data_IF_814153154584
#
_entry.id   IF_814153154584
#
_cell.length_a   1.000
_cell.length_b   1.000
_cell.length_c   1.000
_cell.angle_alpha   90.00
_cell.angle_beta   90.00
_cell.angle_gamma   90.00
#
_symmetry.space_group_name_H-M   'P 1'
#
loop_
_entity.id
_entity.type
_entity.pdbx_description
1 polymer ?
#
# COMPACT_ATOMS: atom_id res chain seq x y z
N UNK A 1 37.18 0.80 -3.40
CA UNK A 1 36.19 1.18 -3.76
C UNK A 1 36.42 2.86 -3.25
N UNK A 2 35.33 4.00 -3.87
CA UNK A 2 35.16 5.19 -3.32
C UNK A 2 34.52 5.58 -2.05
N UNK A 3 35.09 6.43 -1.33
CA UNK A 3 33.57 6.91 -0.14
C UNK A 3 33.14 7.61 -0.94
N UNK A 4 31.67 7.06 -0.19
CA UNK A 4 30.42 8.33 -1.21
C UNK A 4 30.50 9.79 -0.45
N UNK A 5 30.27 10.79 -1.64
CA UNK A 5 30.13 11.83 -1.28
C UNK A 5 29.28 12.54 -1.92
N UNK A 6 28.57 13.48 -1.01
CA UNK A 6 27.70 15.07 -2.09
C UNK A 6 26.44 13.77 -1.57
N UNK A 7 25.61 13.75 -3.38
CA UNK A 7 24.35 13.23 -3.49
C UNK A 7 24.19 11.81 -3.51
N UNK A 8 25.58 10.73 -3.32
CA UNK A 8 26.12 9.70 -3.18
C UNK A 8 25.04 9.18 -1.45
N UNK A 9 26.07 10.14 -0.97
CA UNK A 9 26.12 9.43 0.71
C UNK A 9 24.22 9.71 0.91
N UNK A 10 23.56 10.98 0.26
CA UNK A 10 21.82 10.84 0.02
C UNK A 10 21.52 9.14 -0.07
N UNK A 11 21.53 9.02 -1.13
CA UNK A 11 21.34 7.89 -1.91
C UNK A 11 21.55 6.63 -0.97
N UNK A 12 22.71 6.91 -0.78
CA UNK A 12 23.03 5.33 0.16
C UNK A 12 22.25 5.35 1.42
N UNK A 13 22.19 6.46 2.32
CA UNK A 13 21.08 6.65 3.76
C UNK A 13 19.51 6.30 3.54
N UNK A 14 19.29 6.80 2.65
CA UNK A 14 17.73 6.65 1.86
C UNK A 14 17.72 5.43 1.90
N UNK A 15 18.56 4.17 0.91
CA UNK A 15 18.37 3.38 0.36
C UNK A 15 18.45 2.39 1.72
N UNK A 16 19.71 2.49 2.77
CA UNK A 16 19.27 1.88 4.29
C UNK A 16 17.73 1.92 4.87
N UNK A 17 17.58 2.68 4.96
CA UNK A 17 16.34 3.23 5.70
C UNK A 17 15.24 2.68 5.27
N UNK A 18 15.13 3.27 3.79
CA UNK A 18 13.62 2.69 2.98
C UNK A 18 13.70 1.11 3.17
N UNK A 19 14.72 0.42 3.41
CA UNK A 19 14.93 -0.67 3.13
C UNK A 19 14.50 -1.39 4.06
N UNK A 20 15.05 -0.92 5.64
CA UNK A 20 14.60 -1.50 7.04
C UNK A 20 12.97 -0.99 6.88
N UNK A 21 12.93 0.31 6.36
CA UNK A 21 11.32 0.63 7.12
C UNK A 21 10.30 -0.51 6.20
N UNK A 22 10.57 -0.87 4.76
CA UNK A 22 9.84 -1.48 3.62
C UNK A 22 9.91 -2.89 4.63
N UNK A 23 10.75 -3.42 5.09
CA UNK A 23 10.69 -4.88 5.54
C UNK A 23 10.30 -4.91 7.00
N UNK A 24 10.11 -3.99 7.74
CA UNK A 24 9.27 -3.75 9.12
C UNK A 24 7.79 -3.52 9.03
N UNK A 25 7.40 -2.72 8.13
CA UNK A 25 6.25 -2.71 7.70
C UNK A 25 5.77 -4.17 6.61
N UNK A 26 6.48 -4.83 6.00
CA UNK A 26 5.68 -6.39 5.52
C UNK A 26 5.77 -7.44 6.47
N UNK A 27 6.63 -6.92 8.02
CA UNK A 27 6.75 -7.98 8.97
C UNK A 27 5.58 -8.04 9.79
N UNK A 28 4.83 -6.54 9.83
CA UNK A 28 3.86 -6.30 10.48
C UNK A 28 2.59 -6.77 9.43
N UNK A 29 2.51 -6.09 8.32
CA UNK A 29 1.76 -7.02 7.46
C UNK A 29 1.43 -8.31 7.48
N UNK A 30 2.61 -8.95 7.51
CA UNK A 30 2.49 -10.81 7.84
C UNK A 30 1.80 -10.92 8.96
N UNK A 31 1.90 -10.63 9.92
CA UNK A 31 1.28 -10.84 11.38
C UNK A 31 0.30 -9.89 11.44
N UNK A 32 -0.23 -9.09 11.13
CA UNK A 32 -1.45 -8.69 11.18
C UNK A 32 -2.69 -9.88 10.36
N UNK A 33 -2.11 -10.24 8.88
CA UNK A 33 -2.83 -11.18 8.17
C UNK A 33 -2.66 -12.64 8.58
N UNK A 34 -1.79 -13.21 9.15
CA UNK A 34 -1.50 -14.40 10.42
C UNK A 34 -2.47 -14.49 11.45
N UNK A 35 -2.68 -13.04 12.24
CA UNK A 35 -3.96 -12.90 13.01
C UNK A 35 -5.13 -12.79 12.75
N UNK A 36 -5.28 -12.46 11.46
CA UNK A 36 -7.01 -12.26 11.07
C UNK A 36 -6.87 -13.94 10.48
N UNK A 37 -6.28 -14.66 10.35
CA UNK A 37 -5.71 -15.82 9.14
C UNK A 37 -6.28 -15.58 7.65
N UNK A 38 -6.47 -14.32 7.19
CA UNK A 38 -6.72 -13.96 6.00
C UNK A 38 -5.28 -13.59 4.92
N UNK A 39 -4.87 -15.12 4.49
CA UNK A 39 -3.78 -14.77 3.55
C UNK A 39 -4.48 -15.13 2.04
N UNK A 40 -3.75 -14.07 1.36
CA UNK A 40 -4.49 -13.78 -0.32
C UNK A 40 -3.02 -14.03 -1.22
N UNK A 41 -3.43 -13.79 -2.17
CA UNK A 41 -2.36 -13.57 -3.70
C UNK A 41 -1.52 -12.72 -3.20
N UNK A 42 -2.21 -11.35 -3.02
CA UNK A 42 -1.59 -10.17 -2.82
C UNK A 42 -0.73 -10.13 -1.96
N UNK A 43 -0.14 -10.92 -0.90
CA UNK A 43 0.98 -10.84 0.05
C UNK A 43 1.95 -11.68 -1.02
N UNK A 44 1.67 -12.59 -1.57
CA UNK A 44 2.86 -13.06 -1.96
C UNK A 44 3.12 -12.27 -3.29
N UNK A 45 2.90 -11.57 -3.80
CA UNK A 45 3.18 -10.83 -4.95
C UNK A 45 3.80 -9.68 -4.52
N UNK A 46 3.33 -8.68 -3.09
CA UNK A 46 3.97 -8.02 -2.34
C UNK A 46 5.46 -8.38 -1.92
N UNK A 47 5.73 -9.61 -1.47
CA UNK A 47 6.78 -10.27 -1.20
C UNK A 47 7.68 -10.53 -1.84
N UNK A 48 7.12 -11.00 -3.12
CA UNK A 48 8.24 -10.79 -4.19
C UNK A 48 8.63 -9.59 -4.74
N UNK A 49 7.65 -8.21 -4.51
CA UNK A 49 7.80 -7.36 -4.98
C UNK A 49 9.02 -6.59 -3.60
N UNK A 50 8.78 -6.94 -2.39
CA UNK A 50 10.15 -6.52 -1.37
C UNK A 50 11.27 -7.02 -1.83
N UNK A 51 11.76 -8.55 -2.30
CA UNK A 51 12.60 -9.20 -2.65
C UNK A 51 13.00 -8.49 -4.07
N UNK A 52 12.71 -8.00 -4.99
CA UNK A 52 13.26 -7.62 -6.03
C UNK A 52 13.48 -6.00 -5.75
N UNK A 53 13.14 -5.34 -5.16
CA UNK A 53 13.42 -3.80 -4.42
C UNK A 53 14.39 -4.17 -3.11
N UNK A 54 14.24 -5.30 -2.84
CA UNK A 54 15.74 -5.10 -1.94
C UNK A 54 17.29 -5.46 -2.57
N UNK A 55 16.79 -5.87 -3.50
CA UNK A 55 18.09 -6.70 -4.98
C UNK A 55 18.59 -5.08 -5.77
N UNK A 56 17.07 -4.40 -5.81
CA UNK A 56 17.61 -2.66 -6.43
C UNK A 56 18.58 -1.85 -5.60
N UNK A 57 17.76 -1.87 -4.28
CA UNK A 57 18.45 -1.29 -3.46
C UNK A 57 20.24 -1.45 -3.15
N UNK A 58 20.20 -2.79 -3.19
CA UNK A 58 21.77 -3.86 -2.89
C UNK A 58 22.53 -3.20 -3.81
N UNK A 59 22.28 -3.14 -5.47
CA UNK A 59 22.87 -2.61 -6.30
C UNK A 59 23.01 -1.22 -6.35
N UNK A 60 22.14 -0.35 -5.97
CA UNK A 60 22.26 0.95 -6.51
C UNK A 60 23.12 1.20 -4.76
N UNK A 61 23.26 1.03 -3.63
CA UNK A 61 24.15 0.61 -2.47
C UNK A 61 26.04 0.76 -3.11
N UNK A 62 26.16 -0.57 -3.75
CA UNK A 62 27.18 -0.72 -4.79
C UNK A 62 27.65 0.37 -5.45
N UNK A 63 26.42 0.66 -6.21
CA UNK A 63 26.96 1.79 -7.29
C UNK A 63 27.41 3.20 -6.34
N UNK A 64 26.96 3.34 -5.36
CA UNK A 64 27.36 4.49 -4.79
C UNK A 64 29.01 4.37 -4.50
N UNK A 65 29.38 3.24 -4.23
CA UNK A 65 30.92 2.77 -3.77
C UNK A 65 31.65 3.03 -4.92
N UNK A 66 31.06 3.19 -6.11
CA UNK A 66 32.06 2.86 -7.45
C UNK A 66 31.73 4.54 -8.05
N UNK A 67 31.19 4.97 -7.14
CA UNK A 67 31.06 6.84 -7.42
C UNK A 67 30.20 7.46 -7.54
N UNK A 68 28.81 6.57 -8.38
CA UNK A 68 27.57 6.99 -8.80
C UNK A 68 26.82 8.15 -7.46
N UNK A 69 26.73 9.30 -8.24
CA UNK A 69 26.21 10.41 -7.39
C UNK A 69 26.94 11.48 -7.15
N UNK A 70 28.23 11.41 -7.52
CA UNK A 70 29.16 12.33 -7.16
C UNK A 70 29.16 12.65 -9.16
N UNK A 71 29.44 14.31 -8.63
CA UNK A 71 30.12 15.10 -10.57
C UNK A 71 31.71 14.47 -10.80
N UNK A 72 31.32 14.31 -12.58
CA UNK A 72 32.75 13.82 -12.83
C UNK A 72 34.25 14.28 -12.55
N UNK A 73 34.02 16.12 -12.09
CA UNK A 73 35.05 16.49 -11.66
C UNK A 73 35.56 16.49 -10.39
N UNK A 74 34.63 16.05 -9.15
CA UNK A 74 34.75 15.68 -7.98
C UNK A 74 35.59 14.19 -7.91
N UNK A 75 35.60 13.28 -8.67
CA UNK A 75 36.19 12.15 -9.10
C UNK A 75 37.87 12.29 -8.92
N UNK A 76 38.83 12.24 -8.08
CA UNK A 76 39.88 12.22 -7.83
C UNK A 76 40.64 10.83 -8.69
N UNK A 77 40.75 10.37 -9.81
CA UNK A 77 42.04 9.33 -9.96
C UNK A 77 42.50 9.47 -11.75
N UNK A 78 43.45 8.99 -12.17
CA UNK A 78 43.96 8.53 -13.23
C UNK A 78 43.01 8.16 -14.19
N UNK A 79 42.94 8.70 -15.80
CA UNK A 79 42.00 8.99 -16.69
C UNK A 79 41.31 7.45 -16.76
N UNK A 80 42.46 6.17 -17.01
CA UNK A 80 42.22 5.07 -17.14
C UNK A 80 41.14 4.76 -15.71
N UNK A 81 41.17 4.65 -14.74
CA UNK A 81 40.47 4.16 -13.40
C UNK A 81 39.06 4.53 -13.49
N UNK A 82 38.76 6.05 -14.22
CA UNK A 82 37.64 6.62 -13.83
C UNK A 82 36.78 6.24 -15.24
N UNK A 83 37.46 5.30 -16.42
CA UNK A 83 36.50 4.80 -17.61
C UNK A 83 36.02 3.54 -16.77
N UNK A 84 36.73 2.52 -16.28
CA UNK A 84 36.45 1.33 -16.04
C UNK A 84 35.40 1.31 -14.46
N UNK A 85 35.31 2.24 -14.04
CA UNK A 85 34.51 2.57 -12.80
C UNK A 85 32.73 3.38 -13.89
N UNK A 86 33.01 4.33 -14.53
CA UNK A 86 31.53 4.52 -15.56
C UNK A 86 31.57 3.50 -16.01
N UNK A 87 32.05 2.19 -17.16
CA UNK A 87 31.64 0.96 -17.19
C UNK A 87 30.84 0.00 -16.44
N UNK A 88 31.22 -0.13 -14.79
CA UNK A 88 31.11 -0.72 -13.69
C UNK A 88 29.61 -0.48 -13.41
N UNK A 89 29.44 0.65 -12.57
CA UNK A 89 28.43 1.62 -12.99
C UNK A 89 27.07 1.38 -13.99
N UNK A 90 27.27 1.72 -15.56
CA UNK A 90 26.92 1.33 -16.19
C UNK A 90 26.27 0.02 -16.25
N UNK A 91 26.74 -1.03 -16.29
CA UNK A 91 26.47 -2.55 -15.54
C UNK A 91 25.53 -2.50 -14.67
N UNK A 92 25.66 -2.26 -13.88
CA UNK A 92 25.47 -2.36 -12.38
C UNK A 92 23.50 -1.58 -12.52
N UNK A 93 24.05 -0.19 -13.17
CA UNK A 93 22.71 0.49 -13.32
C UNK A 93 21.93 0.14 -14.12
N UNK A 94 22.20 -0.94 -15.42
CA UNK A 94 21.09 -1.37 -16.21
C UNK A 94 20.90 -2.59 -15.60
N UNK A 95 21.23 -3.29 -14.76
CA UNK A 95 20.09 -4.06 -14.11
C UNK A 95 19.46 -3.79 -12.96
N UNK A 96 19.70 -2.75 -12.36
CA UNK A 96 18.76 -2.31 -11.27
C UNK A 96 18.04 -2.00 -11.74
N UNK A 97 18.27 -1.07 -13.40
CA UNK A 97 16.49 -1.06 -13.86
C UNK A 97 15.31 -1.95 -14.30
N UNK A 98 16.09 -3.36 -14.82
CA UNK A 98 15.38 -4.52 -14.54
C UNK A 98 14.37 -4.93 -13.76
N UNK A 99 15.24 -4.86 -12.43
CA UNK A 99 14.75 -4.92 -10.98
C UNK A 99 13.65 -3.89 -10.32
N UNK A 100 14.36 -2.87 -10.88
CA UNK A 100 12.93 -1.82 -10.72
C UNK A 100 11.79 -1.76 -11.52
N UNK A 101 11.70 -1.85 -12.49
CA UNK A 101 10.66 -2.23 -13.50
C UNK A 101 10.15 -3.48 -13.00
N UNK A 102 10.34 -4.44 -12.57
CA UNK A 102 10.00 -5.56 -12.07
C UNK A 102 9.26 -5.77 -10.65
N UNK A 103 10.33 -5.11 -10.15
CA UNK A 103 9.49 -4.42 -8.91
C UNK A 103 8.47 -3.49 -8.45
N UNK A 104 8.57 -2.55 -9.36
CA UNK A 104 7.22 -1.58 -9.15
C UNK A 104 6.23 -2.28 -9.85
N UNK A 105 5.74 -3.00 -10.79
CA UNK A 105 4.75 -3.99 -11.53
C UNK A 105 4.05 -4.78 -10.37
N UNK A 106 5.55 -5.69 -9.41
CA UNK A 106 5.06 -6.51 -8.99
C UNK A 106 4.25 -5.64 -7.49
N UNK A 107 4.43 -4.63 -6.98
CA UNK A 107 4.28 -3.89 -5.91
C UNK A 107 2.74 -3.33 -6.29
N UNK A 108 2.52 -2.76 -7.64
CA UNK A 108 1.37 -2.26 -7.84
C UNK A 108 -0.04 -3.58 -8.53
N UNK A 109 0.33 -4.45 -8.79
CA UNK A 109 -0.52 -5.54 -8.98
C UNK A 109 -1.30 -6.03 -7.68
N UNK A 110 0.43 -6.28 -6.51
CA UNK A 110 -0.63 -6.53 -4.84
C UNK A 110 -1.46 -5.26 -4.51
N UNK A 111 -0.88 -4.26 -4.46
CA UNK A 111 -2.35 -2.82 -4.67
C UNK A 111 -3.27 -3.35 -5.40
N UNK A 112 -3.56 -3.38 -6.59
CA UNK A 112 -4.49 -3.83 -6.97
C UNK A 112 -5.51 -4.78 -7.05
N UNK A 113 -5.10 -5.88 -7.19
CA UNK A 113 -5.46 -7.24 -6.23
C UNK A 113 -6.36 -7.24 -4.90
N UNK A 114 -5.40 -6.31 -3.74
CA UNK A 114 -5.77 -6.00 -2.91
C UNK A 114 -7.11 -4.93 -3.08
N UNK A 115 -7.04 -4.17 -3.81
CA UNK A 115 -8.57 -3.25 -4.46
C UNK A 115 -9.34 -4.15 -5.01
N UNK A 116 -9.02 -5.19 -5.56
CA UNK A 116 -10.39 -6.11 -6.44
C UNK A 116 -10.88 -6.68 -5.27
N UNK A 117 -10.36 -7.40 -4.09
CA UNK A 117 -11.04 -7.85 -3.00
C UNK A 117 -11.83 -7.05 -2.58
N UNK A 118 -11.47 -5.57 -2.14
CA UNK A 118 -12.85 -4.59 -1.37
C UNK A 118 -13.80 -4.70 -2.39
N UNK A 119 -13.35 -4.16 -4.41
CA UNK A 119 -14.34 -4.00 -5.25
C UNK A 119 -15.44 -5.19 -5.43
N UNK A 120 -15.20 -6.24 -5.13
CA UNK A 120 -15.94 -7.11 -5.41
C UNK A 120 -17.41 -7.15 -6.16
N UNK A 121 -18.02 -6.51 -5.69
CA UNK A 121 -19.39 -6.40 -6.24
C UNK A 121 -19.64 -5.35 -7.42
N UNK A 122 -18.60 -4.12 -7.53
CA UNK A 122 -18.80 -3.17 -8.63
C UNK A 122 -18.09 -3.60 -10.00
N UNK A 123 -18.65 -4.34 -10.86
CA UNK A 123 -18.00 -4.68 -12.35
C UNK A 123 -17.43 -3.60 -12.58
N UNK A 124 -17.78 -2.86 -13.11
CA UNK A 124 -17.38 -1.46 -13.96
C UNK A 124 -15.82 -1.40 -13.22
N UNK A 125 -15.83 -1.25 -11.63
CA UNK A 125 -14.55 -0.62 -10.92
C UNK A 125 -13.39 -1.91 -10.93
N UNK A 126 -13.89 -3.30 -11.34
CA UNK A 126 -13.04 -4.75 -11.23
C UNK A 126 -12.62 -4.72 -12.84
N UNK A 127 -13.38 -4.12 -13.60
CA UNK A 127 -12.25 -4.16 -15.38
C UNK A 127 -11.27 -3.14 -15.69
N UNK A 128 -11.60 -1.65 -14.69
CA UNK A 128 -10.79 -1.06 -14.73
C UNK A 128 -9.56 -1.17 -13.84
N UNK A 129 -9.83 -1.91 -12.27
CA UNK A 129 -8.43 -2.16 -12.17
C UNK A 129 -7.64 -3.37 -12.78
N UNK A 130 -8.46 -4.61 -13.31
CA UNK A 130 -8.05 -5.07 -14.34
C UNK A 130 -7.08 -4.83 -15.56
N UNK A 131 -7.63 -3.57 -16.29
CA UNK A 131 -7.09 -2.26 -17.07
C UNK A 131 -5.53 -2.09 -16.50
N UNK A 132 -5.95 -1.71 -15.07
CA UNK A 132 -4.54 -1.23 -14.48
C UNK A 132 -3.42 -1.87 -14.28
N UNK A 133 -3.76 -2.83 -13.98
CA UNK A 133 -2.70 -4.35 -14.32
C UNK A 133 -2.25 -4.48 -15.55
N UNK A 134 -3.04 -4.31 -16.90
CA UNK A 134 -3.06 -4.85 -17.62
C UNK A 134 -1.08 -4.00 -18.24
N UNK A 135 -1.86 -2.55 -17.49
CA UNK A 135 -1.03 -1.51 -18.69
C UNK A 135 0.07 -1.21 -17.90
N UNK A 136 0.61 -1.68 -16.49
CA UNK A 136 1.37 -1.59 -15.70
C UNK A 136 2.17 -2.29 -16.18
N UNK A 137 1.97 -4.13 -16.20
CA UNK A 137 2.41 -5.11 -17.08
C UNK A 137 3.17 -4.72 -18.13
N UNK A 138 2.17 -4.05 -19.39
CA UNK A 138 2.46 -4.15 -20.37
C UNK A 138 4.04 -3.43 -20.57
N UNK A 139 3.63 -1.83 -19.83
CA UNK A 139 4.34 -1.07 -19.75
C UNK A 139 6.02 -1.30 -19.30
N UNK A 140 6.12 -2.03 -18.59
CA UNK A 140 7.27 -2.68 -18.09
C UNK A 140 7.66 -3.54 -18.82
N UNK A 141 7.22 -4.59 -19.69
CA UNK A 141 7.60 -5.18 -20.92
C UNK A 141 8.02 -4.36 -21.82
N UNK A 142 7.62 -3.53 -22.61
CA UNK A 142 8.21 -2.61 -23.41
C UNK A 142 9.49 -1.89 -23.09
N UNK A 143 9.09 -1.52 -21.09
CA UNK A 143 10.67 -0.61 -20.89
C UNK A 143 11.82 -1.80 -21.02
N UNK A 144 11.29 -3.09 -20.06
CA UNK A 144 12.56 -3.89 -20.25
C UNK A 144 12.78 -4.22 -21.51
N UNK A 145 12.41 -4.83 -22.59
CA UNK A 145 12.54 -4.82 -24.16
C UNK A 145 13.54 -3.49 -24.64
N UNK A 146 13.02 -2.07 -24.23
CA UNK A 146 13.60 -1.17 -24.81
C UNK A 146 15.27 -0.91 -24.07
N UNK A 147 15.17 -1.26 -23.14
CA UNK A 147 16.38 -1.12 -22.59
C UNK A 147 17.63 -2.43 -22.33
N UNK A 148 17.15 -3.09 -23.12
CA UNK A 148 17.90 -4.33 -23.48
C UNK A 148 18.07 -4.40 -24.60
N UNK A 149 17.90 -3.57 -25.47
CA UNK A 149 17.88 -3.19 -27.11
C UNK A 149 18.55 -1.55 -27.03
N UNK A 150 19.30 -1.12 -26.00
CA UNK A 150 19.84 0.34 -26.03
C UNK A 150 21.00 0.48 -26.88
N UNK A 151 21.85 -0.42 -26.74
CA UNK A 151 22.92 -1.40 -27.80
C UNK A 151 23.30 -2.00 -28.31
N UNK A 152 23.82 -2.05 -29.25
CA UNK A 152 24.07 -3.51 -30.29
C UNK A 152 25.51 -3.36 -30.80
N UNK A 153 25.99 -4.19 -30.18
CA UNK A 153 25.80 -5.28 -29.11
C UNK A 153 25.80 -5.03 -28.00
N UNK A 154 24.99 -5.56 -26.71
CA UNK A 154 25.06 -4.72 -25.54
C UNK A 154 26.26 -4.58 -24.62
N UNK A 155 27.11 -5.66 -25.18
CA UNK A 155 28.44 -5.47 -24.71
C UNK A 155 28.83 -4.45 -24.76
N UNK A 156 28.62 -3.79 -25.47
CA UNK A 156 29.58 -2.39 -25.43
C UNK A 156 28.87 -0.92 -24.61
N UNK A 157 27.89 -1.61 -23.90
CA UNK A 157 27.44 -0.57 -22.57
C UNK A 157 28.43 -0.85 -21.59
N UNK A 158 29.13 -2.07 -21.24
CA UNK A 158 30.04 -2.23 -20.58
C UNK A 158 31.50 -2.66 -21.14
N UNK A 159 31.54 -1.92 -22.57
CA UNK A 159 33.17 -1.77 -22.92
C UNK A 159 33.83 -3.23 -22.80
N UNK A 160 33.22 -4.41 -23.40
CA UNK A 160 33.76 -5.75 -24.03
C UNK A 160 33.82 -5.41 -25.61
N UNK A 161 32.67 -4.97 -26.21
CA UNK A 161 33.07 -4.30 -27.55
C UNK A 161 33.18 -2.89 -28.18
N UNK A 162 34.21 -2.50 -28.63
CA UNK A 162 34.41 -1.24 -29.18
C UNK A 162 33.78 -0.55 -30.18
N UNK A 163 33.54 -2.03 -31.02
CA UNK A 163 33.06 -1.60 -32.20
C UNK A 163 31.24 -1.21 -32.32
N UNK A 164 30.41 -1.30 -31.55
CA UNK A 164 29.05 -0.94 -30.84
C UNK A 164 28.51 0.21 -30.83
N UNK A 165 27.08 0.44 -31.61
CA UNK A 165 26.40 1.48 -31.40
C UNK A 165 25.62 1.66 -30.07
N UNK A 166 25.61 2.57 -29.32
CA UNK A 166 24.84 3.07 -28.11
C UNK A 166 23.28 3.77 -28.77
N UNK A 167 22.02 3.50 -28.72
CA UNK A 167 21.54 4.72 -28.65
C UNK A 167 20.75 5.09 -27.50
N UNK A 168 21.47 6.15 -26.80
CA UNK A 168 21.19 7.02 -25.80
C UNK A 168 19.54 7.57 -25.77
N UNK A 169 19.40 8.30 -26.75
CA UNK A 169 17.94 8.93 -27.05
C UNK A 169 16.67 7.41 -26.59
N UNK A 170 16.71 6.50 -27.46
CA UNK A 170 15.95 5.28 -27.41
C UNK A 170 15.79 4.88 -25.81
N UNK A 171 17.04 5.04 -25.03
CA UNK A 171 16.88 4.88 -23.50
C UNK A 171 15.92 6.13 -22.77
N UNK A 172 16.39 7.27 -23.34
CA UNK A 172 15.40 8.41 -22.97
C UNK A 172 13.94 7.85 -23.18
N UNK A 173 13.32 8.15 -24.37
CA UNK A 173 12.13 8.04 -24.74
C UNK A 173 11.79 7.07 -24.28
N UNK A 174 12.31 6.08 -24.16
CA UNK A 174 11.53 4.71 -23.35
C UNK A 174 11.44 4.35 -22.06
N UNK A 175 12.26 5.10 -21.18
CA UNK A 175 12.18 5.92 -19.96
C UNK A 175 11.04 6.76 -19.41
N UNK A 176 11.02 7.82 -20.53
CA UNK A 176 9.70 8.61 -20.11
C UNK A 176 8.58 7.76 -20.45
N UNK A 177 8.35 7.29 -21.59
CA UNK A 177 7.09 6.29 -21.69
C UNK A 177 6.51 5.46 -20.64
N UNK A 178 7.58 4.53 -19.68
CA UNK A 178 7.30 3.92 -18.57
C UNK A 178 6.77 5.32 -17.96
N UNK A 179 7.57 5.74 -17.07
CA UNK A 179 7.14 6.90 -16.31
C UNK A 179 5.84 7.61 -16.41
N UNK A 180 5.33 7.98 -17.42
CA UNK A 180 4.21 8.72 -17.78
C UNK A 180 2.93 7.38 -17.28
N UNK A 181 3.62 6.26 -17.96
CA UNK A 181 2.54 4.83 -17.69
C UNK A 181 2.35 4.94 -15.49
N UNK A 182 3.76 5.05 -15.60
CA UNK A 182 3.65 4.57 -13.56
C UNK A 182 2.94 5.58 -13.12
N UNK A 183 3.12 7.61 -13.56
CA UNK A 183 2.66 8.03 -12.92
C UNK A 183 0.71 7.79 -13.16
N UNK A 184 0.68 8.05 -14.64
CA UNK A 184 -0.70 7.38 -14.72
C UNK A 184 -1.52 6.13 -13.93
N UNK A 185 -0.86 5.44 -13.20
CA UNK A 185 -1.29 3.97 -12.71
C UNK A 185 -1.56 4.57 -11.42
N UNK A 186 -0.47 5.51 -10.61
CA UNK A 186 -0.21 5.48 -9.37
C UNK A 186 -1.43 6.42 -8.89
N UNK A 187 -1.87 7.44 -9.66
CA UNK A 187 -3.07 8.61 -9.42
C UNK A 187 -4.81 7.64 -9.59
N UNK A 188 -4.54 6.39 -10.84
CA UNK A 188 -5.70 5.87 -11.01
C UNK A 188 -6.06 5.05 -9.46
N UNK A 189 -4.87 4.11 -8.96
CA UNK A 189 -4.90 3.49 -8.14
C UNK A 189 -5.25 4.02 -6.51
N UNK A 190 -4.65 5.58 -6.43
CA UNK A 190 -4.91 6.10 -5.52
C UNK A 190 -6.54 7.03 -5.42
N UNK A 191 -6.86 7.19 -6.66
CA UNK A 191 -8.37 7.79 -7.02
C UNK A 191 -9.51 6.53 -6.85
N UNK A 192 -9.39 5.43 -7.14
CA UNK A 192 -9.92 4.03 -6.65
C UNK A 192 -10.22 3.97 -5.49
N UNK A 193 -9.75 3.95 -4.76
CA UNK A 193 -10.52 3.80 -3.62
C UNK A 193 -11.23 5.01 -3.04
N UNK A 194 -10.90 6.37 -3.06
CA UNK A 194 -11.41 7.20 -2.67
C UNK A 194 -12.69 7.25 -3.08
N UNK A 195 -13.16 7.17 -4.67
CA UNK A 195 -14.22 7.18 -5.90
C UNK A 195 -15.27 5.65 -5.14
N UNK A 196 -14.78 4.98 -4.95
CA UNK A 196 -15.34 3.38 -3.71
C UNK A 196 -15.98 3.87 -2.80
N UNK A 197 -15.65 4.39 -2.12
CA UNK A 197 -15.87 4.39 -0.50
C UNK A 197 -16.46 6.24 -0.43
N UNK A 198 -16.60 6.75 -1.16
CA UNK A 198 -17.51 8.44 -1.04
C UNK A 198 -18.81 8.33 -0.99
N UNK A 199 -19.35 7.20 -1.45
CA UNK A 199 -21.29 7.21 -1.53
C UNK A 199 -21.68 6.31 0.25
N UNK A 200 -20.21 6.18 0.96
CA UNK A 200 -20.80 5.46 2.69
C UNK A 200 -20.11 5.91 3.24
N UNK A 201 -20.94 6.09 4.27
CA UNK A 201 -21.22 7.29 5.60
C UNK A 201 -20.06 6.33 6.17
N UNK A 202 -18.86 6.79 5.83
CA UNK A 202 -17.24 6.13 6.85
C UNK A 202 -16.92 6.84 8.20
N UNK A 203 -16.57 6.47 9.17
CA UNK A 203 -16.39 6.74 10.63
C UNK A 203 -15.05 7.34 10.27
N UNK A 204 -14.88 8.08 10.99
CA UNK A 204 -13.64 9.16 10.13
C UNK A 204 -12.17 8.50 10.23
N UNK A 205 -11.80 7.63 11.36
CA UNK A 205 -10.67 6.54 10.61
C UNK A 205 -10.53 5.90 9.39
N UNK A 206 -11.73 5.64 8.82
CA UNK A 206 -11.25 5.21 7.17
C UNK A 206 -11.27 6.41 6.20
N UNK A 207 -11.60 7.45 6.66
CA UNK A 207 -11.82 8.61 5.66
C UNK A 207 -9.99 8.68 6.27
N UNK A 208 -9.22 9.21 7.50
CA UNK A 208 -7.91 9.52 7.68
C UNK A 208 -7.09 8.56 6.72
N UNK A 209 -7.69 6.58 6.64
CA UNK A 209 -6.15 6.24 5.76
C UNK A 209 -6.54 6.23 3.80
N UNK A 210 -8.03 6.28 3.75
CA UNK A 210 -7.99 7.25 2.50
C UNK A 210 -7.18 8.42 1.83
N UNK A 211 -7.18 9.29 2.91
CA UNK A 211 -6.36 10.01 2.92
C UNK A 211 -5.23 10.22 2.76
N UNK A 212 -4.96 9.71 3.80
CA UNK A 212 -2.90 8.85 3.76
C UNK A 212 -2.67 8.40 2.25
N UNK A 213 -3.34 7.49 2.00
CA UNK A 213 -3.02 6.52 1.01
C UNK A 213 -2.93 7.49 -0.48
N UNK A 214 -3.98 8.62 -0.72
CA UNK A 214 -3.91 9.77 -1.46
C UNK A 214 -2.79 10.26 -2.01
N UNK A 215 -2.41 10.49 -0.35
CA UNK A 215 -1.15 11.51 -0.21
C UNK A 215 0.44 10.80 -0.50
N UNK A 216 0.43 9.54 -0.34
CA UNK A 216 1.23 9.02 -0.64
C UNK A 216 1.46 8.53 -1.92
N UNK A 217 0.28 8.31 -2.74
CA UNK A 217 0.35 8.08 -4.33
C UNK A 217 0.89 9.61 -4.94
N UNK A 218 0.12 10.73 -4.00
CA UNK A 218 0.75 11.92 -4.76
C UNK A 218 2.34 12.04 -4.63
N UNK A 219 2.33 11.98 -3.90
CA UNK A 219 4.07 11.99 -3.21
C UNK A 219 4.74 10.90 -3.98
N UNK A 220 4.60 9.49 -4.32
CA UNK A 220 5.10 8.88 -5.22
C UNK A 220 5.36 9.03 -7.14
N UNK A 221 4.04 9.77 -7.23
CA UNK A 221 3.80 10.69 -8.42
C UNK A 221 4.62 12.14 -8.94
N UNK A 222 4.46 12.69 -7.28
CA UNK A 222 6.17 13.77 -7.29
C UNK A 222 7.59 12.95 -7.46
N UNK A 223 7.61 12.31 -6.93
CA UNK A 223 9.38 11.66 -7.08
C UNK A 223 9.39 10.89 -8.16
N UNK A 224 8.62 10.37 -9.09
CA UNK A 224 8.79 9.38 -10.61
C UNK A 224 8.54 11.13 -11.14
N UNK A 225 7.93 12.19 -11.44
CA UNK A 225 8.20 13.13 -11.96
C UNK A 225 9.35 14.24 -11.70
N UNK A 226 9.67 13.97 -10.34
CA UNK A 226 11.60 14.56 -10.22
C UNK A 226 12.37 13.99 -10.89
N UNK A 227 12.15 11.91 -10.93
CA UNK A 227 13.16 11.50 -12.08
C UNK A 227 13.15 11.77 -13.13
N UNK A 228 12.18 12.31 -13.78
CA UNK A 228 11.60 12.23 -15.68
C UNK A 228 12.91 14.00 -15.28
N UNK A 229 12.96 14.83 -14.98
CA UNK A 229 14.20 15.76 -15.34
C UNK A 229 15.56 15.07 -15.29
N UNK A 230 15.75 14.33 -14.43
CA UNK A 230 17.17 13.53 -15.14
C UNK A 230 17.65 13.24 -15.93
N UNK A 231 16.36 12.03 -16.59
CA UNK A 231 16.62 11.71 -18.31
C UNK A 231 16.86 12.38 -19.12
N UNK A 232 16.69 14.10 -18.62
CA UNK A 232 17.32 14.57 -20.21
C UNK A 232 18.57 14.78 -19.93
N UNK A 233 19.61 14.32 -18.85
CA UNK A 233 20.77 14.39 -18.34
C UNK A 233 21.26 13.08 -18.74
N UNK A 234 21.00 12.44 -19.44
CA UNK A 234 21.37 10.72 -19.56
C UNK A 234 22.35 11.08 -21.10
N UNK A 235 22.10 11.79 -21.45
CA UNK A 235 22.72 12.26 -23.10
C UNK A 235 24.24 12.69 -22.82
N UNK A 236 24.55 13.04 -21.69
CA UNK A 236 25.74 14.08 -21.65
C UNK A 236 26.55 12.93 -20.83
N UNK A 237 27.69 12.54 -21.19
CA UNK A 237 28.48 11.43 -20.50
C UNK A 237 29.43 11.89 -19.51
N UNK A 238 29.64 13.83 -19.30
CA UNK A 238 30.00 14.30 -18.08
C UNK A 238 28.61 14.11 -16.56
N UNK A 239 27.57 14.17 -16.75
CA UNK A 239 27.01 14.53 -16.31
C UNK A 239 26.45 12.79 -15.96
N UNK A 240 26.28 11.58 -16.54
CA UNK A 240 25.50 10.26 -16.38
C UNK A 240 25.95 9.63 -14.81
N UNK A 241 26.80 9.92 -14.34
CA UNK A 241 27.42 9.10 -12.96
C UNK A 241 26.54 10.39 -11.91
N UNK A 242 26.26 11.62 -12.10
CA UNK A 242 25.10 12.05 -11.12
C UNK A 242 23.78 11.83 -11.12
N UNK A 243 23.65 12.06 -12.78
CA UNK A 243 22.44 11.86 -13.11
C UNK A 243 21.57 10.21 -12.52
N UNK A 244 22.58 9.34 -12.90
CA UNK A 244 22.52 8.05 -12.28
C UNK A 244 21.82 7.77 -10.84
N UNK A 245 22.60 8.34 -10.37
CA UNK A 245 22.39 8.49 -8.26
C UNK A 245 21.29 9.21 -8.09
N UNK A 246 20.93 10.33 -8.76
CA UNK A 246 19.26 10.74 -8.56
C UNK A 246 18.29 10.25 -8.91
N UNK A 247 18.09 9.60 -9.89
CA UNK A 247 17.21 8.94 -10.95
C UNK A 247 17.34 7.89 -9.24
N UNK A 248 18.47 6.62 -9.13
CA UNK A 248 18.31 5.73 -7.76
C UNK A 248 17.78 6.36 -7.09
N UNK A 249 18.28 7.44 -6.98
CA UNK A 249 17.21 8.34 -5.21
C UNK A 249 16.01 7.87 -5.54
N UNK A 250 15.46 8.64 -6.20
CA UNK A 250 14.25 8.83 -6.54
C UNK A 250 13.11 7.57 -6.77
N UNK A 251 14.05 6.44 -7.42
CA UNK A 251 12.90 5.08 -7.91
C UNK A 251 13.25 4.52 -6.41
N UNK A 252 13.85 4.55 -5.59
CA UNK A 252 13.93 3.65 -4.28
C UNK A 252 12.75 4.49 -3.26
N UNK A 253 13.01 5.53 -3.39
CA UNK A 253 11.67 6.63 -2.94
C UNK A 253 10.58 6.02 -2.98
N UNK A 254 10.52 5.96 -4.40
CA UNK A 254 8.65 5.36 -4.94
C UNK A 254 8.77 4.00 -4.64
N UNK A 255 9.43 3.16 -4.95
CA UNK A 255 8.83 1.82 -4.94
C UNK A 255 8.94 1.44 -3.38
N UNK A 256 9.63 2.23 -2.50
CA UNK A 256 9.65 2.36 -0.74
C UNK A 256 8.04 2.90 -0.28
N UNK A 257 8.13 3.52 -1.18
CA UNK A 257 6.51 4.46 -0.81
C UNK A 257 5.32 3.66 -1.27
N UNK A 258 5.62 3.01 -2.37
CA UNK A 258 4.32 1.81 -2.82
C UNK A 258 4.15 0.51 -2.07
N UNK A 259 5.53 0.34 -1.45
CA UNK A 259 5.49 -0.76 -0.63
C UNK A 259 4.35 -0.47 0.91
N UNK A 260 4.80 0.91 0.92
CA UNK A 260 4.32 1.39 2.45
C UNK A 260 2.99 1.41 2.53
N UNK A 261 2.50 2.51 1.20
CA UNK A 261 1.19 2.67 0.66
C UNK A 261 0.24 1.42 0.53
N UNK A 262 0.99 -0.17 -0.07
CA UNK A 262 0.14 -1.22 -0.69
C UNK A 262 -0.19 -1.62 0.84
N UNK A 263 0.74 -1.95 1.88
CA UNK A 263 0.61 -1.83 3.42
C UNK A 263 -0.45 -1.76 4.29
N UNK A 264 -0.98 -0.16 4.12
CA UNK A 264 -1.48 0.29 4.70
C UNK A 264 -2.72 0.12 5.05
N UNK A 265 -4.20 -0.56 3.78
CA UNK A 265 -4.63 -1.71 4.21
C UNK A 265 -5.04 -2.81 4.80
N UNK A 266 -3.65 -3.07 4.83
CA UNK A 266 -3.81 -4.52 5.77
C UNK A 266 -3.62 -3.97 7.00
N UNK A 267 -2.88 -3.12 7.11
CA UNK A 267 -2.31 -2.73 9.02
C UNK A 267 -3.45 -2.04 9.78
N UNK A 268 -4.51 -1.45 8.95
CA UNK A 268 -5.87 -0.92 9.32
C UNK A 268 -5.87 -1.18 11.09
N UNK A 269 -6.25 -2.24 11.06
CA UNK A 269 -6.35 -3.00 12.42
C UNK A 269 -5.62 -2.98 13.52
N UNK A 270 -4.04 -2.80 12.99
CA UNK A 270 -2.91 -2.14 14.11
C UNK A 270 -3.47 -0.52 14.67
N UNK A 271 -3.24 -0.06 13.20
CA UNK A 271 -3.68 1.77 13.95
C UNK A 271 -4.95 1.44 14.31
N UNK A 272 -5.66 0.55 14.78
CA UNK A 272 -6.85 0.80 15.98
C UNK A 272 -6.74 1.01 16.91
N UNK A 273 -5.54 0.21 17.78
CA UNK A 273 -5.11 -0.28 18.94
C UNK A 273 -4.90 0.43 19.66
N UNK A 274 -4.71 0.54 21.01
CA UNK A 274 -4.85 1.54 21.73
C UNK A 274 -3.56 2.44 22.12
N UNK A 275 -2.71 1.18 21.61
CA UNK A 275 -1.23 2.00 21.90
C UNK A 275 -0.88 2.62 20.42
N UNK A 276 -1.27 2.59 19.83
CA UNK A 276 -1.06 3.60 18.31
C UNK A 276 -2.14 5.21 18.36
N UNK A 277 -2.79 5.38 19.41
CA UNK A 277 -3.56 6.46 19.82
C UNK A 277 -2.78 7.21 20.06
N UNK A 278 -2.13 8.17 19.32
CA UNK A 278 -1.50 9.62 19.57
C UNK A 278 -2.32 10.31 19.75
N UNK A 279 -2.50 9.86 21.50
CA UNK A 279 -4.02 10.78 22.59
C UNK A 279 -2.67 12.10 22.36
N UNK A 280 -3.14 12.95 21.25
CA UNK A 280 -3.43 14.22 20.86
C UNK A 280 -4.31 15.07 22.48
N UNK A 281 -3.71 15.18 23.60
CA UNK A 281 -3.80 15.66 24.56
C UNK A 281 -4.94 16.88 24.60
N UNK A 282 -5.84 17.05 24.32
CA UNK A 282 -7.39 17.37 23.85
C UNK A 282 -7.63 17.41 25.23
N UNK A 283 -7.28 18.83 26.20
CA UNK A 283 -7.68 18.82 27.64
C UNK A 283 -9.40 18.54 27.12
N UNK A 284 -9.90 17.46 27.97
CA UNK A 284 -11.34 17.35 28.25
C UNK A 284 -11.59 18.08 29.21
N UNK A 285 -12.03 19.41 29.43
CA UNK A 285 -12.97 19.88 30.32
C UNK A 285 -14.25 19.56 30.41
N UNK A 286 -14.48 18.28 31.41
CA UNK A 286 -15.41 18.30 32.09
C UNK A 286 -15.69 18.93 33.33
N UNK A 287 -16.64 19.80 33.48
CA UNK A 287 -17.06 20.27 34.92
C UNK A 287 -17.87 19.24 35.48
N UNK A 288 -17.39 18.37 36.31
CA UNK A 288 -17.71 17.75 37.37
C UNK A 288 -19.35 18.64 37.90
N UNK A 289 -20.39 18.28 37.97
CA UNK A 289 -21.37 18.67 39.03
C UNK A 289 -22.53 18.05 39.17
N UNK A 290 -21.77 16.98 40.74
CA UNK A 290 -23.08 16.09 41.25
C UNK A 290 -24.27 16.31 41.14
N UNK A 291 -25.46 15.95 40.96
CA UNK A 291 -26.18 16.07 41.30
C UNK A 291 -27.22 14.41 42.01
N UNK A 292 -27.10 14.00 43.29
CA UNK A 292 -27.34 12.83 43.92
C UNK A 292 -28.86 13.21 44.43
N UNK A 293 -30.12 12.51 43.20
CA UNK A 293 -31.47 12.44 44.20
C UNK A 293 -31.76 10.68 44.92
N UNK A 294 -31.72 10.63 45.68
CA UNK A 294 -32.00 9.68 46.53
C UNK A 294 -33.13 8.51 46.08
N UNK A 295 -32.30 7.48 46.35
CA UNK A 295 -33.30 5.45 46.35
C UNK A 295 -33.65 5.60 48.09
N UNK A 296 -34.36 5.96 47.88
CA UNK A 296 -35.31 5.30 49.38
C UNK A 296 -35.41 3.59 49.57
N UNK A 297 -34.41 3.00 50.35
CA UNK A 297 -35.18 1.68 50.74
C UNK A 297 -36.58 1.85 51.22
N UNK A 298 -37.17 0.68 50.47
CA UNK A 298 -37.64 -0.02 51.26
C UNK A 298 -38.01 -1.62 50.88
N UNK A 299 -38.47 -2.25 51.76
CA UNK A 299 -38.34 -4.03 52.29
C UNK A 299 -39.51 -4.47 51.50
N UNK A 300 -38.36 -5.61 51.36
CA UNK A 300 -39.58 -7.22 51.01
C UNK A 300 -40.96 -6.99 51.42
N UNK A 301 -41.91 -7.20 50.45
CA UNK A 301 -43.01 -7.89 50.76
C UNK A 301 -43.35 -8.83 49.34
N UNK A 302 -43.48 -10.05 49.74
CA UNK A 302 -44.15 -11.08 48.71
C UNK A 302 -45.82 -11.63 48.81
N UNK A 303 -46.35 -10.87 47.62
CA UNK A 303 -48.07 -11.48 48.30
C UNK A 303 -48.39 -11.79 46.69
N UNK A 304 -49.39 -13.42 46.89
CA UNK A 304 -49.77 -14.22 45.64
C UNK A 304 -50.87 -13.17 45.00
N UNK A 305 -51.29 -13.77 44.09
CA UNK A 305 -52.75 -13.60 43.24
C UNK A 305 -53.85 -13.04 43.70
N UNK A 306 -54.53 -11.84 43.05
CA UNK A 306 -55.53 -11.66 42.88
C UNK A 306 -56.36 -11.24 41.50
N UNK A 307 -57.26 -12.64 41.16
CA UNK A 307 -58.31 -12.12 40.54
C UNK A 307 -59.00 -11.42 40.74
N UNK A 308 -59.56 -10.46 39.59
CA UNK A 308 -60.89 -9.86 40.26
C UNK A 308 -60.84 -9.81 38.03
N UNK A 309 -62.54 -10.41 38.57
CA UNK A 309 -63.17 -10.18 37.06
C UNK A 309 -64.30 -9.30 37.31
N UNK A 310 -64.59 -8.57 35.60
CA UNK A 310 -65.66 -7.37 36.06
C UNK A 310 -65.81 -6.07 36.26
N UNK A 311 -66.29 -5.10 34.92
CA UNK A 311 -67.16 -4.89 35.25
C UNK A 311 -67.13 -4.12 33.44
N UNK A 312 -68.46 -4.17 32.86
CA UNK A 312 -68.59 -4.04 31.55
C UNK A 312 -68.52 -2.47 31.51
N UNK A 313 -68.38 -1.63 29.93
CA UNK A 313 -69.22 -0.36 30.04
C UNK A 313 -69.02 -0.23 28.42
N UNK A 314 -69.98 -0.92 27.66
CA UNK A 314 -70.25 -0.73 26.03
C UNK A 314 -69.99 0.68 26.31
N UNK A 315 -68.97 0.23 24.97
CA UNK A 315 -69.20 1.70 23.46
C UNK A 315 -69.02 1.25 22.24
N UNK A 316 -69.98 0.68 21.80
CA UNK A 316 -69.87 0.39 19.80
C UNK A 316 -69.75 1.76 19.60
N UNK A 317 -68.42 1.90 18.11
CA UNK A 317 -68.51 2.20 17.20
C UNK A 317 -67.81 1.57 16.09
N UNK A 318 -68.14 1.36 14.99
CA UNK A 318 -68.12 -0.05 13.69
C UNK A 318 -67.09 0.79 13.43
N UNK A 319 -65.75 -0.23 12.90
CA UNK A 319 -65.51 -0.23 11.40
C UNK A 319 -64.29 -1.40 10.73
N UNK A 320 -65.26 -2.28 10.75
CA UNK A 320 -64.73 -3.60 9.65
C UNK A 320 -63.64 -3.15 8.77
N UNK A 321 -62.65 -3.60 8.76
CA UNK A 321 -61.81 -4.26 7.96
C UNK A 321 -60.05 -4.23 8.25
N UNK A 322 -59.33 -5.15 8.85
CA UNK A 322 -58.09 -5.90 8.28
C UNK A 322 -57.89 -6.93 9.79
N UNK A 323 -59.10 -7.73 9.31
CA UNK A 323 -58.16 -9.35 9.78
C UNK A 323 -57.27 -10.18 8.70
N UNK A 324 -56.21 -9.55 9.04
CA UNK A 324 -55.46 -10.97 8.06
C UNK A 324 -53.97 -10.49 8.52
N UNK A 325 -53.44 -11.12 8.95
CA UNK A 325 -51.61 -10.74 9.30
C UNK A 325 -51.41 -10.66 10.74
N UNK A 326 -51.55 -11.58 11.60
CA UNK A 326 -50.76 -11.75 12.82
C UNK A 326 -51.02 -13.11 12.83
N UNK A 327 -49.30 -14.01 12.61
CA UNK A 327 -49.53 -15.59 12.85
C UNK A 327 -49.12 -15.57 14.16
N UNK A 328 -49.94 -16.11 14.97
CA UNK A 328 -49.99 -17.17 15.91
C UNK A 328 -49.55 -18.14 15.64
N UNK A 329 -48.19 -18.20 16.70
CA UNK A 329 -47.04 -19.40 16.64
C UNK A 329 -47.49 -20.32 17.72
N UNK A 330 -48.54 -21.35 17.95
CA UNK A 330 -48.56 -22.28 19.35
C UNK A 330 -47.13 -22.87 19.15
N UNK A 331 -46.75 -22.67 20.81
CA UNK A 331 -45.30 -23.31 21.20
C UNK A 331 -45.98 -24.41 22.11
N UNK A 332 -46.24 -25.35 22.30
CA UNK A 332 -46.07 -26.45 22.51
C UNK A 332 -44.75 -26.88 23.62
N UNK A 333 -44.97 -26.79 24.74
CA UNK A 333 -43.59 -26.93 25.27
C UNK A 333 -43.88 -28.51 26.18
N UNK A 334 -43.49 -29.70 25.56
CA UNK A 334 -43.56 -30.61 26.47
C UNK A 334 -42.35 -30.75 27.46
N UNK A 335 -42.68 -31.18 28.72
CA UNK A 335 -41.96 -31.33 29.56
C UNK A 335 -41.84 -32.85 29.89
N UNK A 336 -40.82 -33.86 29.84
CA UNK A 336 -40.68 -34.90 30.12
C UNK A 336 -39.94 -35.26 31.40
N UNK A 337 -40.71 -35.54 32.26
CA UNK A 337 -39.97 -36.02 33.42
C UNK A 337 -39.79 -37.40 33.46
N UNK A 338 -38.66 -37.72 34.01
CA UNK A 338 -38.31 -39.06 34.09
C UNK A 338 -38.90 -39.55 35.79
N UNK A 339 -39.29 -40.69 35.55
CA UNK A 339 -39.95 -41.52 36.69
C UNK A 339 -38.16 -42.19 37.38
N UNK A 340 -37.92 -41.60 38.27
CA UNK A 340 -36.92 -42.65 39.09
C UNK A 340 -37.52 -44.29 40.05
N UNK A 341 -37.34 -45.16 39.31
CA UNK A 341 -37.09 -46.31 40.35
C UNK A 341 -37.20 -46.44 41.23
N UNK A 342 -37.79 -47.60 42.86
CA UNK A 342 -37.03 -47.27 43.82
C UNK A 342 -36.63 -49.18 43.48
N UNK A 343 -35.76 -49.58 44.08
CA UNK A 343 -34.86 -50.84 43.62
C UNK A 343 -34.61 -51.39 45.34
N UNK A 344 -34.69 -52.40 45.26
CA UNK A 344 -34.78 -53.43 46.13
C UNK A 344 -33.33 -53.47 47.29
#
# INVERSE_FOLDING_TARGET
>A
MTPPQGDAVALLYTSILLLVISWLVFIARAGVRRWKKIWGVDDIVMFIGLLLFTVTCSLCIVCCFYGSGQLAATLSASDKMKGIKVLIVALLFFIAEFFYASAAVTIKCSIAVTLLRIADSRRRYVWTIWGIIAATAMSAIVFIIGVANICHPITTLWGETTTGSCNLQLNSDVSLFFSAIEIATDWSLAILPAVLLWNIKMKSRVKASVACILGLAAFASCATIVRLRYLSLYSDPAEFMFATGKIGLWSIIEEGMGIFAGSLPALRPLLSLPCFNFSTAGNSNKPSSANRLNISKRTNIKMDTFQQLGDNSDKDVDTESQKHILKETEITVTSNDRISTPGE
#
